data_IF_417309091708
#
_entry.id   IF_417309091708
#
_cell.length_a   1.000
_cell.length_b   1.000
_cell.length_c   1.000
_cell.angle_alpha   90.00
_cell.angle_beta   90.00
_cell.angle_gamma   90.00
#
_symmetry.space_group_name_H-M   'P 1'
#
loop_
_entity.id
_entity.type
_entity.pdbx_description
1 polymer ?
#
# COMPACT_ATOMS: atom_id res chain seq x y z
N UNK A 1 -4.48 4.11 17.79
CA UNK A 1 -4.12 4.43 16.60
C UNK A 1 -3.46 3.81 15.02
N UNK A 2 -2.64 3.22 15.59
CA UNK A 2 -2.00 2.36 14.78
C UNK A 2 -2.49 1.77 13.57
N UNK A 3 -3.83 1.06 14.37
CA UNK A 3 -4.90 0.85 12.94
C UNK A 3 -5.84 1.51 12.11
N UNK A 4 -6.03 2.83 12.51
CA UNK A 4 -6.68 3.38 11.74
C UNK A 4 -5.63 4.07 10.47
N UNK A 5 -4.20 4.24 11.05
CA UNK A 5 -2.88 4.40 10.03
C UNK A 5 -3.31 3.65 8.84
N UNK A 6 -3.04 2.09 9.58
CA UNK A 6 -3.27 0.85 8.60
C UNK A 6 -4.14 0.69 7.89
N UNK A 7 -5.45 1.10 8.34
CA UNK A 7 -6.86 1.01 7.56
C UNK A 7 -6.46 1.89 6.66
N UNK A 8 -6.06 3.47 7.33
CA UNK A 8 -6.17 4.30 5.89
C UNK A 8 -5.29 4.41 4.89
N UNK A 9 -4.13 3.49 5.40
CA UNK A 9 -2.61 2.83 4.19
C UNK A 9 -3.20 1.86 3.01
N UNK A 10 -4.39 1.02 3.57
CA UNK A 10 -5.28 -0.25 3.01
C UNK A 10 -5.99 0.24 2.11
N UNK A 11 -6.70 1.39 2.62
CA UNK A 11 -8.34 2.25 1.86
C UNK A 11 -7.49 2.75 0.71
N UNK A 12 -5.91 3.51 0.85
CA UNK A 12 -5.67 4.76 -0.12
C UNK A 12 -4.69 3.91 -0.89
N UNK A 13 -5.13 4.21 -3.02
CA UNK A 13 -4.61 3.83 -3.77
C UNK A 13 -3.56 4.43 -4.55
N UNK A 14 -3.07 5.69 -3.50
CA UNK A 14 -1.74 6.43 -3.60
C UNK A 14 -1.62 6.60 -2.30
N UNK A 15 -0.26 6.75 -2.41
CA UNK A 15 0.38 6.86 -1.20
C UNK A 15 -0.37 8.01 -0.75
N UNK A 16 -0.02 7.95 0.78
CA UNK A 16 -0.77 8.06 1.94
C UNK A 16 0.28 9.53 2.46
N UNK A 17 0.01 10.74 2.18
CA UNK A 17 1.32 11.96 2.77
C UNK A 17 0.84 12.22 3.95
N UNK A 18 1.54 12.54 4.95
CA UNK A 18 1.52 13.19 6.22
C UNK A 18 0.21 14.56 6.51
N UNK A 19 0.89 15.36 5.37
CA UNK A 19 -0.84 16.51 5.22
C UNK A 19 -1.76 16.08 4.73
N UNK A 20 -1.64 15.23 3.67
CA UNK A 20 -3.12 14.24 3.67
C UNK A 20 -3.73 13.42 4.97
N UNK A 21 -2.88 12.51 5.75
CA UNK A 21 -3.68 11.97 6.85
C UNK A 21 -4.22 13.21 8.05
N UNK A 22 -3.07 14.13 8.23
CA UNK A 22 -3.64 15.59 8.84
C UNK A 22 -5.18 16.34 9.00
N UNK A 23 -5.21 15.91 7.42
CA UNK A 23 -6.59 16.31 6.77
C UNK A 23 -8.10 15.57 6.93
N UNK A 24 -7.48 14.16 6.59
CA UNK A 24 -8.70 13.34 6.67
C UNK A 24 -8.58 13.15 8.54
N UNK A 25 -8.11 13.31 9.39
CA UNK A 25 -8.21 13.50 10.71
C UNK A 25 -8.71 14.55 10.95
N UNK A 26 -9.00 15.94 10.23
CA UNK A 26 -9.35 16.62 11.10
C UNK A 26 -8.17 17.57 12.06
N UNK A 27 -6.89 17.55 11.86
CA UNK A 27 -6.03 17.73 12.79
C UNK A 27 -6.40 17.42 14.33
N UNK A 28 -7.27 16.47 14.44
CA UNK A 28 -7.40 16.08 15.84
C UNK A 28 -6.02 15.86 16.64
N UNK A 29 -5.30 15.14 15.82
CA UNK A 29 -4.05 13.56 16.33
C UNK A 29 -3.18 14.97 15.79
N UNK A 30 -1.99 15.47 15.91
CA UNK A 30 -0.56 15.24 16.52
C UNK A 30 0.13 14.19 16.25
N UNK A 31 0.23 12.99 15.21
CA UNK A 31 0.59 11.55 14.89
C UNK A 31 1.36 12.33 13.83
N UNK A 32 2.82 11.70 14.40
CA UNK A 32 4.08 11.49 13.33
C UNK A 32 3.76 9.51 12.76
N UNK A 33 3.32 10.45 11.24
CA UNK A 33 3.21 8.61 10.63
C UNK A 33 4.35 7.89 10.42
N UNK A 34 5.97 8.41 10.16
CA UNK A 34 7.05 7.86 10.34
C UNK A 34 6.96 6.87 11.90
N UNK A 35 6.85 7.49 12.53
CA UNK A 35 6.51 6.27 14.05
C UNK A 35 5.90 5.05 13.98
N UNK A 36 4.67 5.75 13.59
CA UNK A 36 3.38 4.58 13.98
C UNK A 36 3.76 3.35 12.43
N UNK A 37 4.62 4.12 11.45
CA UNK A 37 4.84 2.94 10.15
C UNK A 37 5.69 2.43 10.30
N UNK A 38 6.79 2.90 11.27
CA UNK A 38 7.98 1.81 11.53
C UNK A 38 7.75 0.76 12.87
N UNK A 39 6.32 1.13 13.31
CA UNK A 39 6.15 0.37 14.28
C UNK A 39 5.17 -0.91 13.46
N UNK A 40 4.70 -0.57 12.50
CA UNK A 40 3.89 -1.30 11.80
C UNK A 40 4.73 -2.23 10.71
N UNK A 41 5.84 -2.14 10.37
CA UNK A 41 6.64 -2.40 9.99
C UNK A 41 7.32 -3.26 10.81
N UNK A 42 7.33 -3.35 12.05
CA UNK A 42 8.26 -4.18 13.21
C UNK A 42 7.23 -5.53 13.32
N UNK A 43 6.14 -5.14 13.70
CA UNK A 43 4.72 -5.77 13.60
C UNK A 43 4.32 -6.72 12.30
N UNK A 44 4.60 -6.46 11.05
CA UNK A 44 4.51 -6.64 9.94
C UNK A 44 5.25 -8.44 10.04
N UNK A 45 6.71 -8.17 10.01
CA UNK A 45 7.96 -8.62 10.32
C UNK A 45 7.39 -9.65 11.23
N UNK A 46 7.48 -9.40 12.57
CA UNK A 46 7.34 -10.44 13.65
C UNK A 46 6.32 -11.30 13.41
N UNK A 47 5.18 -10.94 12.62
CA UNK A 47 3.57 -11.24 12.41
C UNK A 47 3.87 -12.47 11.24
N UNK A 48 5.10 -12.27 10.56
CA UNK A 48 5.28 -12.36 9.21
C UNK A 48 4.24 -12.63 8.34
N UNK A 49 3.70 -11.34 8.41
CA UNK A 49 2.73 -10.95 7.21
C UNK A 49 3.40 -10.53 6.14
N UNK A 50 2.74 -10.91 4.96
CA UNK A 50 3.16 -10.94 3.31
C UNK A 50 3.32 -9.40 2.83
N UNK A 51 2.89 -8.59 3.55
CA UNK A 51 2.91 -7.16 3.47
C UNK A 51 4.00 -6.25 4.24
N UNK A 52 4.51 -4.91 3.85
CA UNK A 52 4.78 -3.73 3.91
C UNK A 52 4.66 -2.71 3.62
N UNK A 53 5.29 -1.64 4.39
CA UNK A 53 4.84 -0.41 4.36
C UNK A 53 5.84 0.32 3.56
N UNK A 54 6.32 0.83 2.44
CA UNK A 54 7.30 1.94 1.91
C UNK A 54 6.83 3.57 1.81
N UNK A 55 8.17 4.12 2.08
CA UNK A 55 8.09 5.71 1.44
C UNK A 55 8.25 6.13 -0.03
N UNK A 56 6.93 6.10 -0.65
CA UNK A 56 6.98 6.56 -2.05
C UNK A 56 6.51 7.93 -1.91
N UNK A 57 7.47 8.53 -3.17
CA UNK A 57 7.27 10.15 -3.46
C UNK A 57 6.31 11.10 -2.47
N UNK A 58 7.13 10.93 -1.38
CA UNK A 58 7.03 11.92 -0.12
C UNK A 58 5.60 11.05 0.74
N UNK A 59 5.17 10.12 0.42
CA UNK A 59 3.53 9.18 1.12
C UNK A 59 4.73 8.21 1.66
N UNK A 60 2.95 7.42 2.02
CA UNK A 60 3.40 5.97 2.11
C UNK A 60 2.68 4.97 1.99
N UNK A 61 2.94 3.88 1.36
CA UNK A 61 2.20 3.25 0.84
C UNK A 61 2.31 1.21 1.26
N UNK A 62 1.68 1.06 1.08
CA UNK A 62 0.99 -0.82 1.69
C UNK A 62 1.80 -1.17 0.21
N UNK A 63 2.97 -2.45 0.39
CA UNK A 63 3.54 -3.27 -0.73
C UNK A 63 3.56 -4.62 -0.43
N UNK A 64 3.21 -5.37 -1.03
CA UNK A 64 3.92 -6.96 -1.03
C UNK A 64 4.66 -6.94 -1.30
N UNK A 65 5.47 -8.33 -0.18
CA UNK A 65 6.85 -8.94 -0.15
C UNK A 65 7.07 -9.20 -1.99
N UNK A 66 8.27 -9.47 -2.27
CA UNK A 66 8.80 -9.44 -3.34
C UNK A 66 8.61 -11.04 -3.32
N UNK A 67 8.72 -11.78 -2.40
CA UNK A 67 8.23 -13.01 -2.57
C UNK A 67 7.10 -14.06 -3.29
N UNK A 68 6.02 -12.32 -3.37
CA UNK A 68 4.81 -12.97 -3.69
C UNK A 68 4.79 -12.52 -5.33
N UNK A 69 5.87 -11.85 -5.57
CA UNK A 69 5.64 -11.69 -7.00
C UNK A 69 4.87 -12.71 -7.74
N UNK A 70 5.38 -14.07 -8.14
CA UNK A 70 4.77 -14.42 -8.73
C UNK A 70 3.82 -15.39 -8.91
N UNK A 71 2.91 -14.69 -7.48
CA UNK A 71 1.70 -14.78 -7.38
C UNK A 71 0.83 -13.55 -7.97
N UNK A 72 0.89 -12.44 -7.56
CA UNK A 72 0.41 -11.45 -7.92
C UNK A 72 0.79 -11.16 -9.67
N UNK A 73 1.82 -11.56 -10.32
CA UNK A 73 1.56 -11.89 -11.86
C UNK A 73 0.64 -12.16 -12.23
N UNK A 74 0.63 -13.61 -11.79
CA UNK A 74 -0.33 -14.40 -12.31
C UNK A 74 -2.12 -14.08 -11.93
N UNK A 75 -1.84 -13.50 -11.23
CA UNK A 75 -3.32 -12.65 -10.77
C UNK A 75 -3.55 -11.59 -12.00
N UNK A 76 -2.52 -10.67 -12.05
CA UNK A 76 -2.92 -9.45 -12.95
C UNK A 76 -2.49 -10.54 -14.80
N UNK A 77 -2.09 -11.32 -14.71
CA UNK A 77 -2.01 -11.94 -16.38
C UNK A 77 -2.37 -12.88 -16.94
N UNK A 78 -3.92 -12.79 -16.85
CA UNK A 78 -5.20 -13.60 -16.46
C UNK A 78 -5.80 -12.41 -18.14
N UNK A 79 -4.98 -10.97 -18.02
CA UNK A 79 -5.15 -10.13 -19.21
C UNK A 79 -4.66 -10.11 -20.49
N UNK A 80 -3.66 -11.43 -20.63
CA UNK A 80 -3.10 -11.74 -22.10
C UNK A 80 -4.18 -11.99 -22.78
N UNK A 81 -5.24 -12.21 -22.91
CA UNK A 81 -6.13 -12.33 -23.78
C UNK A 81 -5.91 -10.85 -24.70
N UNK A 82 -4.76 -11.39 -25.43
CA UNK A 82 -4.57 -10.87 -26.89
C UNK A 82 -5.97 -10.19 -27.60
N UNK A 83 -6.69 -9.33 -27.44
CA UNK A 83 -7.89 -9.12 -27.92
C UNK A 83 -6.50 -8.31 -29.09
N UNK A 84 -6.36 -9.48 -30.51
CA UNK A 84 -6.23 -9.03 -31.43
C UNK A 84 -7.22 -8.07 -31.99
N UNK A 85 -6.97 -6.74 -31.63
CA UNK A 85 -7.97 -6.03 -32.32
C UNK A 85 -8.43 -6.13 -33.88
N UNK A 86 -10.18 -6.46 -34.28
CA UNK A 86 -10.57 -6.63 -35.20
C UNK A 86 -10.13 -5.65 -36.57
N UNK A 87 -8.77 -5.59 -36.82
CA UNK A 87 -7.52 -4.96 -37.81
C UNK A 87 -6.50 -5.69 -38.21
N UNK A 88 -7.09 -6.45 -38.67
CA UNK A 88 -6.17 -7.56 -39.94
C UNK A 88 -7.37 -7.77 -40.62
N UNK A 89 -7.51 -7.27 -41.81
CA UNK A 89 -8.38 -7.80 -42.38
C UNK A 89 -7.77 -6.41 -43.52
#
# INVERSE_FOLDING_TARGET
MKNLVEVLLFASPKPLTQSRFLQVVEHKYSVDLKTVIDELNIEYKKTGKGLTIQKIGGGYQILSLPRYYVYIERLFDKSRKLMLSKQAL
#
